data_IF_510381122336
#
_entry.id   IF_510381122336
#
_cell.length_a   1.000
_cell.length_b   1.000
_cell.length_c   1.000
_cell.angle_alpha   90.00
_cell.angle_beta   90.00
_cell.angle_gamma   90.00
#
_symmetry.space_group_name_H-M   'P 1'
#
loop_
_entity.id
_entity.type
_entity.pdbx_description
1 polymer ?
#
# COMPACT_ATOMS: atom_id res chain seq x y z
N UNK A 1 24.60 -1.59 -49.22
CA UNK A 1 24.10 -0.88 -47.80
C UNK A 1 22.89 -0.65 -47.48
N UNK A 2 22.08 -1.89 -46.88
CA UNK A 2 21.26 -2.20 -45.84
C UNK A 2 21.04 -1.78 -44.73
N UNK A 3 20.18 -0.88 -44.06
CA UNK A 3 19.92 -0.22 -43.47
C UNK A 3 19.19 -0.87 -42.26
N UNK A 4 19.59 -1.88 -41.18
CA UNK A 4 18.49 -2.42 -40.19
C UNK A 4 18.16 -1.61 -39.47
N UNK A 5 16.79 -0.83 -39.23
CA UNK A 5 16.03 -0.22 -37.90
C UNK A 5 15.68 -1.60 -36.90
N UNK A 6 16.74 -1.13 -35.70
CA UNK A 6 16.20 -1.56 -34.51
C UNK A 6 15.36 -0.90 -34.23
N UNK A 7 14.16 -2.56 -34.16
CA UNK A 7 12.89 -2.09 -33.75
C UNK A 7 13.21 -1.46 -32.36
N UNK A 8 12.17 -0.75 -32.19
CA UNK A 8 11.78 -0.38 -30.54
C UNK A 8 11.62 -1.36 -29.92
N UNK A 9 12.23 -1.49 -28.97
CA UNK A 9 11.45 -2.73 -27.67
C UNK A 9 10.44 -1.25 -26.91
N UNK A 10 9.13 -2.41 -27.25
CA UNK A 10 8.53 -1.54 -25.99
C UNK A 10 8.43 -1.73 -24.73
N UNK A 11 8.89 -0.93 -24.58
CA UNK A 11 9.17 -0.27 -22.82
C UNK A 11 7.66 -1.19 -22.01
N UNK A 12 8.10 -2.75 -21.04
CA UNK A 12 7.17 -2.86 -20.64
C UNK A 12 6.21 -2.08 -19.61
N UNK A 13 4.94 -1.63 -19.88
CA UNK A 13 4.24 -0.23 -19.00
C UNK A 13 4.06 -1.19 -17.77
N UNK A 14 4.85 -0.19 -16.79
CA UNK A 14 5.41 -0.35 -15.26
C UNK A 14 4.11 -0.46 -14.90
N UNK A 15 3.69 -1.27 -13.61
CA UNK A 15 2.52 -1.77 -12.97
C UNK A 15 1.69 -0.46 -12.95
N UNK A 16 0.83 0.34 -13.59
CA UNK A 16 0.01 1.75 -13.25
C UNK A 16 -1.10 1.60 -11.62
N UNK A 17 -0.46 2.11 -10.40
CA UNK A 17 -1.18 2.41 -10.08
C UNK A 17 -3.03 2.96 -9.75
N UNK A 18 -4.06 2.07 -10.05
CA UNK A 18 -4.93 2.11 -10.53
C UNK A 18 -5.97 2.76 -9.21
N UNK A 19 -6.00 4.46 -9.38
CA UNK A 19 -6.52 4.82 -8.58
C UNK A 19 -8.49 5.07 -8.59
N UNK A 20 -8.60 4.20 -9.68
CA UNK A 20 -10.25 3.72 -9.92
C UNK A 20 -10.76 2.76 -8.84
N UNK A 21 -9.63 1.88 -8.25
CA UNK A 21 -10.35 0.82 -7.59
C UNK A 21 -10.61 1.61 -6.38
N UNK A 22 -11.43 0.74 -5.79
CA UNK A 22 -12.25 1.35 -4.26
C UNK A 22 -11.09 1.24 -3.18
N UNK A 23 -10.61 -0.02 -2.82
CA UNK A 23 -9.66 0.23 -1.99
C UNK A 23 -8.67 0.33 -1.97
N UNK A 24 -7.87 0.94 -3.25
CA UNK A 24 -6.94 1.31 -3.28
C UNK A 24 -7.46 3.56 -3.23
N UNK A 25 -8.68 3.66 -3.41
CA UNK A 25 -8.83 5.27 -3.39
C UNK A 25 -9.38 5.06 -1.74
N UNK A 26 -9.53 3.98 -0.79
CA UNK A 26 -9.87 3.84 0.53
C UNK A 26 -8.62 4.53 1.08
N UNK A 27 -7.82 3.28 0.74
CA UNK A 27 -6.10 3.53 1.48
C UNK A 27 -5.61 5.16 1.57
N UNK A 28 -5.77 5.57 -0.35
CA UNK A 28 -5.34 6.91 -0.06
C UNK A 28 -5.81 8.10 0.75
N UNK A 29 -7.35 7.72 1.15
CA UNK A 29 -7.98 8.57 1.82
C UNK A 29 -7.76 8.64 3.35
N UNK A 30 -7.49 7.44 3.75
CA UNK A 30 -6.90 7.02 5.01
C UNK A 30 -5.40 7.88 5.09
N UNK A 31 -4.59 7.61 4.33
CA UNK A 31 -3.45 8.27 4.33
C UNK A 31 -3.32 9.95 4.23
N UNK A 32 -4.36 10.10 3.38
CA UNK A 32 -4.41 11.67 3.26
C UNK A 32 -5.06 12.84 4.99
N UNK A 33 -5.95 11.61 5.40
CA UNK A 33 -6.62 12.53 6.60
C UNK A 33 -5.73 11.63 7.99
N UNK A 34 -4.73 10.94 7.74
CA UNK A 34 -4.25 10.49 8.73
C UNK A 34 -4.77 9.84 9.62
N UNK A 35 -6.20 9.04 9.17
CA UNK A 35 -6.55 8.48 10.04
C UNK A 35 -5.85 6.94 10.69
N UNK A 36 -6.32 6.66 11.93
CA UNK A 36 -5.97 5.91 12.87
C UNK A 36 -6.68 4.80 12.26
N UNK A 37 -5.81 3.03 11.95
CA UNK A 37 -6.36 1.74 11.43
C UNK A 37 -6.02 1.04 12.78
N UNK A 38 -6.81 -0.47 12.07
CA UNK A 38 -6.31 -1.39 12.74
C UNK A 38 -5.68 -2.73 11.62
N UNK A 39 -4.89 -3.35 11.88
CA UNK A 39 -4.41 -4.11 10.74
C UNK A 39 -4.31 -5.32 11.63
N UNK A 40 -5.52 -6.44 11.15
CA UNK A 40 -5.00 -7.61 11.61
C UNK A 40 -4.04 -8.62 10.35
N UNK A 41 -2.94 -9.39 11.04
CA UNK A 41 -2.19 -10.03 10.28
C UNK A 41 -3.05 -11.44 10.61
N UNK A 42 -2.88 -12.39 9.31
CA UNK A 42 -2.99 -13.61 9.11
C UNK A 42 -2.59 -14.46 10.47
N UNK A 43 -1.45 -13.96 10.67
CA UNK A 43 -0.50 -14.76 12.22
C UNK A 43 -1.45 -14.79 13.37
N UNK A 44 -2.22 -13.96 13.36
CA UNK A 44 -3.43 -13.21 14.14
C UNK A 44 -3.29 -11.94 15.09
N UNK A 45 -2.20 -11.57 14.90
CA UNK A 45 -1.39 -10.10 14.95
C UNK A 45 -2.17 -8.83 15.05
N UNK A 46 -1.83 -8.05 15.67
CA UNK A 46 -2.90 -6.53 15.76
C UNK A 46 -2.18 -5.86 15.82
N UNK A 47 -1.98 -4.93 14.93
CA UNK A 47 -0.79 -3.70 14.45
C UNK A 47 -1.85 -2.27 14.62
N UNK A 48 -1.52 -1.44 15.01
CA UNK A 48 -2.50 -0.41 14.99
C UNK A 48 -2.02 0.78 15.01
N UNK A 49 -2.02 2.01 13.77
CA UNK A 49 -1.39 3.32 13.53
C UNK A 49 -2.18 3.47 12.46
N UNK A 50 -1.45 4.71 11.74
CA UNK A 50 -1.56 5.44 10.60
C UNK A 50 -1.19 4.97 9.15
N UNK A 51 -1.79 4.91 8.34
CA UNK A 51 -0.61 4.69 6.78
C UNK A 51 -0.10 5.56 6.53
N UNK A 52 0.76 5.29 5.91
CA UNK A 52 2.03 6.57 5.30
C UNK A 52 1.86 6.06 3.70
N UNK A 53 2.14 5.21 3.11
CA UNK A 53 2.05 4.65 1.56
C UNK A 53 1.46 3.13 1.69
N UNK A 54 1.52 3.36 0.36
CA UNK A 54 0.93 1.99 -0.41
C UNK A 54 2.02 1.72 -1.55
N UNK A 55 2.21 0.51 -2.24
CA UNK A 55 2.48 -0.10 -3.41
C UNK A 55 1.40 -1.17 -3.45
N UNK A 56 2.06 -1.72 -4.44
CA UNK A 56 0.92 -3.04 -5.26
C UNK A 56 1.23 -4.00 -3.87
N UNK A 57 2.24 -4.32 -3.31
CA UNK A 57 2.57 -5.45 -2.49
C UNK A 57 2.67 -4.94 -1.24
N UNK A 58 2.86 -3.95 -0.91
CA UNK A 58 3.03 -3.54 0.64
C UNK A 58 2.32 -2.61 1.15
N UNK A 59 1.92 -2.45 1.97
CA UNK A 59 1.41 -0.88 2.88
C UNK A 59 2.65 -0.46 4.46
N UNK A 60 2.70 0.81 4.49
CA UNK A 60 3.69 1.18 5.66
C UNK A 60 2.92 1.76 6.10
N UNK A 61 2.78 1.24 7.67
CA UNK A 61 2.00 1.49 9.24
C UNK A 61 2.73 2.40 10.06
N UNK A 62 2.68 3.68 10.38
CA UNK A 62 3.55 4.19 10.84
C UNK A 62 2.89 4.14 12.57
N UNK A 63 3.42 3.01 13.59
CA UNK A 63 3.22 2.90 15.15
C UNK A 63 2.44 4.16 15.78
N UNK A 64 1.37 3.54 16.61
CA UNK A 64 1.15 4.19 17.73
C UNK A 64 1.45 3.80 19.26
N UNK A 65 0.88 4.70 20.08
CA UNK A 65 1.49 4.05 21.27
C UNK A 65 3.06 4.08 21.61
N UNK A 66 3.04 2.42 22.31
CA UNK A 66 4.40 1.98 22.80
C UNK A 66 5.52 2.07 21.20
N UNK A 67 4.98 1.71 19.84
CA UNK A 67 5.27 1.82 18.88
C UNK A 67 5.61 2.96 17.71
N UNK A 68 5.52 4.22 18.40
CA UNK A 68 5.78 5.05 17.98
C UNK A 68 6.92 5.91 17.27
N UNK A 69 7.22 6.07 16.50
CA UNK A 69 8.30 6.63 15.40
C UNK A 69 8.41 5.26 15.32
N UNK A 70 7.94 3.90 15.22
CA UNK A 70 8.63 2.95 13.90
C UNK A 70 7.60 3.25 13.03
N UNK A 71 8.18 2.09 11.66
CA UNK A 71 7.27 2.34 10.37
C UNK A 71 7.61 0.92 10.35
N UNK A 72 6.20 0.34 10.13
CA UNK A 72 6.51 -1.28 9.94
C UNK A 72 6.08 -1.28 8.21
N UNK A 73 6.68 -2.19 7.47
CA UNK A 73 6.46 -2.28 6.13
C UNK A 73 5.40 -4.12 6.56
N UNK A 74 3.97 -4.02 6.16
CA UNK A 74 2.95 -4.95 5.64
C UNK A 74 2.50 -5.61 4.65
N UNK A 75 3.30 -7.17 4.19
CA UNK A 75 2.83 -7.79 3.08
C UNK A 75 1.16 -8.06 2.40
N UNK A 76 0.51 -7.64 1.70
CA UNK A 76 -0.53 -7.08 1.32
C UNK A 76 -1.12 -8.95 1.80
N UNK A 77 -0.63 -9.69 1.09
CA UNK A 77 -0.24 -11.30 1.65
C UNK A 77 -0.58 -11.94 2.99
N UNK A 78 0.19 -11.14 3.62
CA UNK A 78 0.01 -10.98 5.17
C UNK A 78 -1.27 -10.37 6.41
N UNK A 79 -1.79 -9.92 5.08
CA UNK A 79 -2.70 -8.97 6.00
C UNK A 79 -4.49 -9.77 5.86
N UNK A 80 -5.10 -9.95 7.03
CA UNK A 80 -6.14 -10.80 7.38
C UNK A 80 -7.44 -9.35 6.61
N UNK A 81 -7.14 -8.47 7.50
CA UNK A 81 -7.76 -7.06 7.09
C UNK A 81 -7.67 -6.11 7.57
N UNK A 82 -8.17 -4.82 7.19
CA UNK A 82 -7.53 -3.34 7.51
C UNK A 82 -8.77 -3.15 8.16
N UNK A 83 -9.09 -2.19 9.70
CA UNK A 83 -10.47 -1.42 9.83
C UNK A 83 -10.10 -0.44 10.25
N UNK A 84 -10.98 0.45 9.89
CA UNK A 84 -11.20 1.80 10.45
C UNK A 84 -12.20 2.25 10.87
N UNK A 85 -12.65 3.59 11.86
CA UNK A 85 -13.40 3.80 12.08
C UNK A 85 -14.66 5.27 11.05
N UNK A 86 -15.52 4.66 10.30
CA UNK A 86 -16.48 5.35 10.11
C UNK A 86 -16.75 6.49 10.99
N UNK A 87 -16.68 7.61 10.23
CA UNK A 87 -17.48 8.73 11.01
C UNK A 87 -18.70 9.19 10.26
#
# INVERSE_FOLDING_TARGET
MSGSAHGAAAVPAAPVFDTTIPSVRRIHNLIKDKQEIEVKLVSGDIIKGTLKWIDTDCLCVEGVGEERGYSMILWVTAIAFLKYRQT
#
